data_IF_344151212599
#
_entry.id   IF_344151212599
#
_cell.length_a   1.000
_cell.length_b   1.000
_cell.length_c   1.000
_cell.angle_alpha   90.00
_cell.angle_beta   90.00
_cell.angle_gamma   90.00
#
_symmetry.space_group_name_H-M   'P 1'
#
loop_
_entity.id
_entity.type
_entity.pdbx_description
1 polymer ?
#
# COMPACT_ATOMS: atom_id res chain seq x y z
N UNK A 1 33.56 -5.51 7.95
CA UNK A 1 32.14 -4.93 8.73
C UNK A 1 31.85 -3.37 9.94
N UNK A 2 31.87 -2.41 9.09
CA UNK A 2 31.52 -0.95 9.86
C UNK A 2 30.45 -1.07 10.69
N UNK A 3 31.09 -1.49 12.00
CA UNK A 3 29.81 -0.88 12.83
C UNK A 3 29.60 0.54 13.40
N UNK A 4 28.42 0.51 13.52
CA UNK A 4 26.80 2.06 13.46
C UNK A 4 27.40 2.47 14.94
N UNK A 5 27.42 3.29 15.10
CA UNK A 5 27.64 4.11 16.67
C UNK A 5 27.19 3.69 17.61
N UNK A 6 26.08 2.76 17.96
CA UNK A 6 25.43 2.20 18.65
C UNK A 6 25.57 0.86 19.04
N UNK A 7 26.24 -0.02 17.83
CA UNK A 7 26.44 -1.17 17.79
C UNK A 7 27.96 -1.66 18.72
N UNK A 8 28.73 -0.26 18.50
CA UNK A 8 30.04 -0.01 18.96
C UNK A 8 30.18 -0.22 20.54
N UNK A 9 28.81 0.53 20.97
CA UNK A 9 28.47 0.38 22.50
C UNK A 9 28.48 -1.16 22.96
N UNK A 10 28.00 -1.73 22.47
CA UNK A 10 27.40 -3.60 23.03
C UNK A 10 27.82 -4.78 21.55
N UNK A 11 28.76 -4.81 21.35
CA UNK A 11 29.37 -6.08 20.25
C UNK A 11 28.64 -7.52 21.13
N UNK A 12 27.89 -7.66 19.89
CA UNK A 12 27.41 -9.44 19.55
C UNK A 12 27.72 -9.90 19.04
N UNK A 13 28.89 -11.13 19.50
CA UNK A 13 29.44 -12.08 18.47
C UNK A 13 28.57 -13.20 17.60
N UNK A 14 28.68 -13.36 16.44
CA UNK A 14 27.96 -14.28 15.82
C UNK A 14 28.22 -15.66 15.49
N UNK A 15 28.10 -16.70 15.99
CA UNK A 15 28.63 -17.93 15.47
C UNK A 15 28.05 -18.65 14.12
N UNK A 16 27.25 -17.91 13.62
CA UNK A 16 26.69 -18.71 12.47
C UNK A 16 27.33 -18.96 11.31
N UNK A 17 27.99 -19.76 10.24
CA UNK A 17 29.07 -20.12 9.50
C UNK A 17 28.36 -19.86 8.38
N UNK A 18 27.04 -19.61 7.62
CA UNK A 18 26.57 -19.29 6.37
C UNK A 18 26.73 -17.69 6.34
N UNK A 19 26.62 -17.22 5.63
CA UNK A 19 27.24 -15.47 5.31
C UNK A 19 25.29 -15.42 4.70
N UNK A 20 24.98 -13.93 5.39
CA UNK A 20 23.53 -13.80 4.93
C UNK A 20 23.37 -13.33 3.29
N UNK A 21 23.09 -13.62 2.77
CA UNK A 21 22.68 -14.08 0.95
C UNK A 21 21.78 -12.57 0.98
N UNK A 22 21.04 -11.86 1.78
CA UNK A 22 19.80 -11.03 1.31
C UNK A 22 19.69 -10.24 3.01
N UNK A 23 19.11 -9.36 2.77
CA UNK A 23 18.83 -8.50 4.19
C UNK A 23 17.60 -9.07 4.60
N UNK A 24 17.41 -8.61 5.69
CA UNK A 24 15.77 -9.11 6.18
C UNK A 24 15.15 -7.58 5.67
N UNK A 25 13.59 -7.95 5.27
CA UNK A 25 13.27 -7.22 4.47
C UNK A 25 12.19 -5.84 5.59
N UNK A 26 11.78 -5.03 5.02
CA UNK A 26 11.40 -4.04 5.94
C UNK A 26 9.80 -5.07 6.47
N UNK A 27 9.70 -4.81 7.47
CA UNK A 27 8.19 -5.98 8.16
C UNK A 27 7.54 -5.42 8.30
N UNK A 28 7.09 -4.44 8.29
CA UNK A 28 5.56 -3.55 7.98
C UNK A 28 5.44 -3.24 6.81
N UNK A 29 6.53 -3.75 5.52
CA UNK A 29 6.18 -3.55 4.27
C UNK A 29 4.20 -3.74 3.59
N UNK A 30 4.16 -5.40 3.94
CA UNK A 30 2.78 -5.77 3.77
C UNK A 30 1.84 -4.93 4.29
N UNK A 31 1.91 -4.34 5.51
CA UNK A 31 0.77 -3.57 5.82
C UNK A 31 0.45 -1.77 5.33
N UNK A 32 1.47 -1.21 5.38
CA UNK A 32 1.98 -0.40 4.42
C UNK A 32 1.48 -0.33 3.03
N UNK A 33 2.23 -1.14 2.18
CA UNK A 33 2.17 -1.48 0.79
C UNK A 33 0.38 -1.57 0.37
N UNK A 34 -0.08 -2.77 1.29
CA UNK A 34 -1.54 -2.93 0.89
C UNK A 34 -2.67 -1.40 1.12
N UNK A 35 -2.07 -0.80 2.35
CA UNK A 35 -2.79 0.73 2.36
C UNK A 35 -2.92 1.51 1.29
N UNK A 36 -1.55 1.51 0.92
CA UNK A 36 -0.97 2.59 -0.09
C UNK A 36 -1.91 2.14 -1.75
N UNK A 37 -1.75 0.81 -1.96
CA UNK A 37 -2.62 0.09 -2.86
C UNK A 37 -4.14 0.07 -2.78
N UNK A 38 -4.60 0.15 -1.70
CA UNK A 38 -6.18 0.48 -1.61
C UNK A 38 -6.56 1.82 -1.64
N UNK A 39 -5.51 2.51 -1.40
CA UNK A 39 -5.88 4.42 -1.54
C UNK A 39 -5.52 4.75 -3.06
N UNK A 40 -4.50 4.24 -3.58
CA UNK A 40 -3.44 4.67 -4.99
C UNK A 40 -3.49 6.16 -4.85
N UNK A 41 -3.02 6.93 -3.70
CA UNK A 41 -2.81 8.50 -3.20
C UNK A 41 -1.83 9.10 -4.46
N UNK A 42 -0.81 8.36 -5.13
CA UNK A 42 0.41 8.93 -6.08
C UNK A 42 -0.36 9.01 -7.35
N UNK A 43 -1.67 8.47 -8.09
CA UNK A 43 -2.04 8.24 -9.16
C UNK A 43 -3.40 9.08 -9.29
N UNK A 44 -2.97 9.95 -10.42
CA UNK A 44 -3.93 10.74 -10.65
C UNK A 44 -5.15 9.86 -10.86
N UNK A 45 -6.87 10.38 -10.88
CA UNK A 45 -7.99 10.14 -11.02
C UNK A 45 -8.21 9.16 -12.16
N UNK A 46 -7.26 9.67 -13.35
CA UNK A 46 -7.06 8.66 -14.34
C UNK A 46 -6.44 7.53 -14.85
N UNK A 47 -5.28 7.49 -14.09
CA UNK A 47 -4.82 6.66 -13.83
C UNK A 47 -4.26 5.17 -12.58
N UNK A 48 -5.17 5.93 -11.78
CA UNK A 48 -5.78 4.35 -10.92
C UNK A 48 -6.73 3.24 -11.61
N UNK A 49 -5.76 2.28 -11.42
CA UNK A 49 -6.53 0.82 -11.46
C UNK A 49 -7.71 0.77 -10.78
N UNK A 50 -8.30 -0.35 -11.04
CA UNK A 50 -9.68 -0.96 -10.37
C UNK A 50 -9.33 -1.60 -8.95
N UNK A 51 -8.71 -1.27 -8.21
CA UNK A 51 -8.72 -1.82 -6.77
C UNK A 51 -8.68 -1.04 -5.58
N UNK A 52 -9.35 -1.57 -4.98
CA UNK A 52 -9.44 -0.25 -3.20
C UNK A 52 -10.82 -0.18 -3.81
N UNK A 53 -10.43 1.41 -3.40
CA UNK A 53 -11.74 2.52 -2.73
C UNK A 53 -11.67 2.58 -5.04
N UNK A 54 -11.30 2.68 -5.67
CA UNK A 54 -11.83 2.90 -7.09
C UNK A 54 -12.74 1.75 -7.50
N UNK A 55 -12.14 0.59 -7.04
CA UNK A 55 -12.81 -0.87 -7.23
C UNK A 55 -14.59 -0.61 -6.80
N UNK A 56 -14.42 -0.67 -5.11
CA UNK A 56 -15.06 -0.26 -4.32
C UNK A 56 -16.21 0.56 -5.05
N UNK A 57 -16.49 1.94 -5.45
CA UNK A 57 -16.90 3.07 -6.38
C UNK A 57 -17.80 2.37 -7.30
N UNK A 58 -16.46 1.56 -8.41
CA UNK A 58 -17.13 1.44 -9.71
C UNK A 58 -18.00 0.32 -9.14
N UNK A 59 -17.90 -0.19 -8.71
CA UNK A 59 -18.92 -1.92 -8.03
C UNK A 59 -20.14 -1.25 -7.88
N UNK A 60 -20.59 -0.29 -7.10
CA UNK A 60 -21.89 0.57 -6.39
C UNK A 60 -22.60 1.53 -7.58
N UNK A 61 -21.82 2.32 -8.41
CA UNK A 61 -21.96 2.85 -9.00
C UNK A 61 -22.46 2.70 -10.77
N UNK A 62 -23.28 2.96 -11.36
CA UNK A 62 -24.48 3.45 -11.06
C UNK A 62 -25.34 3.73 -10.00
N UNK A 63 -25.73 4.27 -9.42
CA UNK A 63 -26.93 3.75 -8.61
C UNK A 63 -28.30 4.74 -8.99
N UNK A 64 -28.95 3.93 -9.68
CA UNK A 64 -30.40 4.30 -10.33
C UNK A 64 -31.44 4.75 -9.36
N UNK A 65 -32.32 5.69 -9.51
CA UNK A 65 -33.94 5.94 -8.85
C UNK A 65 -34.25 4.71 -8.84
N UNK A 66 -35.32 4.78 -8.05
CA UNK A 66 -36.54 3.54 -8.51
C UNK A 66 -37.50 4.04 -9.48
N UNK A 67 -37.91 5.03 -9.30
CA UNK A 67 -38.42 5.85 -10.87
C UNK A 67 -37.70 5.97 -12.32
N UNK A 68 -36.76 5.41 -12.29
CA UNK A 68 -35.84 5.27 -13.36
C UNK A 68 -35.33 6.70 -13.89
N UNK A 69 -35.93 8.12 -13.50
CA UNK A 69 -35.73 9.43 -13.61
C UNK A 69 -34.28 10.21 -12.98
N UNK A 70 -33.76 9.31 -13.01
CA UNK A 70 -31.81 9.92 -12.08
C UNK A 70 -31.37 8.58 -11.66
N UNK A 71 -30.29 8.54 -11.74
CA UNK A 71 -28.76 8.46 -11.58
C UNK A 71 -28.16 8.85 -10.75
N UNK A 72 -27.36 8.35 -10.30
CA UNK A 72 -26.06 8.77 -9.43
C UNK A 72 -25.00 8.51 -9.71
N UNK A 73 -23.87 9.20 -10.62
CA UNK A 73 -22.16 8.87 -10.96
C UNK A 73 -21.50 8.66 -10.01
N UNK A 74 -20.25 7.67 -10.39
CA UNK A 74 -18.92 7.95 -9.95
C UNK A 74 -17.95 8.85 -11.11
N UNK A 75 -17.59 9.48 -10.77
CA UNK A 75 -16.25 10.45 -11.17
C UNK A 75 -15.21 10.24 -11.06
N UNK A 76 -14.64 10.48 -9.72
CA UNK A 76 -13.45 10.73 -8.87
C UNK A 76 -13.68 10.44 -7.45
N UNK A 77 -12.27 10.44 -6.92
CA UNK A 77 -12.30 10.36 -5.33
C UNK A 77 -10.78 11.55 -4.53
N UNK A 78 -10.76 12.23 -4.05
CA UNK A 78 -9.22 13.09 -3.29
C UNK A 78 -9.44 12.45 -1.97
N UNK A 79 -8.12 13.12 -1.41
CA UNK A 79 -7.48 12.92 -0.35
C UNK A 79 -7.54 14.44 0.32
#
# INVERSE_FOLDING_TARGET
>A
MAYSYTEKKRIRKDFGKLPQVMDVPYLLAIQLDSYYEFLQQDRSPEERMEIGLHAAFKSVFPIASFSGNAALEYVSYRF
#
